data_IF_716238770088
#
_entry.id   IF_716238770088
#
_cell.length_a   1.000
_cell.length_b   1.000
_cell.length_c   1.000
_cell.angle_alpha   90.00
_cell.angle_beta   90.00
_cell.angle_gamma   90.00
#
_symmetry.space_group_name_H-M   'P 1'
#
loop_
_entity.id
_entity.type
_entity.pdbx_description
1 polymer ?
#
# COMPACT_ATOMS: atom_id res chain seq x y z
N UNK A 1 -1.09 -9.21 -11.63
CA UNK A 1 -2.40 -8.52 -12.27
C UNK A 1 -1.95 -7.30 -12.56
N UNK A 2 -2.70 -6.79 -13.60
CA UNK A 2 -2.13 -5.18 -13.91
C UNK A 2 -3.05 -4.57 -13.69
N UNK A 3 -3.08 -3.85 -12.35
CA UNK A 3 -3.88 -2.97 -11.30
C UNK A 3 -3.84 -1.52 -12.24
N UNK A 4 -5.60 -0.80 -12.20
CA UNK A 4 -5.39 0.47 -12.97
C UNK A 4 -4.85 1.47 -11.50
N UNK A 5 -4.92 1.06 -10.28
CA UNK A 5 -4.60 1.58 -9.31
C UNK A 5 -3.25 1.58 -8.78
N UNK A 6 -2.12 0.37 -9.58
CA UNK A 6 -0.53 0.12 -8.91
C UNK A 6 0.16 0.21 -10.20
N UNK A 7 0.67 1.41 -10.49
CA UNK A 7 1.64 1.30 -12.09
C UNK A 7 2.61 0.57 -11.75
N UNK A 8 3.04 -0.60 -12.84
CA UNK A 8 4.37 -1.59 -12.88
C UNK A 8 5.43 -1.02 -13.38
N UNK A 9 6.56 -1.42 -12.32
CA UNK A 9 7.96 -1.28 -13.21
C UNK A 9 7.88 -1.78 -14.40
N UNK A 10 8.69 -1.34 -15.56
CA UNK A 10 8.74 -2.33 -16.66
C UNK A 10 9.87 -3.17 -16.76
N UNK A 11 9.65 -4.00 -16.69
CA UNK A 11 11.21 -5.28 -16.81
C UNK A 11 11.77 -5.28 -18.00
N UNK A 12 12.98 -5.65 -17.84
CA UNK A 12 13.99 -5.27 -18.59
C UNK A 12 14.35 -3.86 -19.53
N UNK A 13 13.76 -2.92 -19.21
CA UNK A 13 13.66 -1.31 -19.34
C UNK A 13 15.12 -1.72 -20.85
N UNK A 14 14.02 -1.26 -21.72
CA UNK A 14 15.25 0.01 -23.13
C UNK A 14 15.06 0.96 -23.89
N UNK A 15 15.86 1.34 -23.73
CA UNK A 15 16.44 2.95 -23.45
C UNK A 15 16.34 3.97 -22.62
N UNK A 16 16.59 5.15 -23.22
CA UNK A 16 16.88 6.16 -21.71
C UNK A 16 15.99 6.42 -20.70
N UNK A 17 14.82 6.69 -21.43
CA UNK A 17 13.52 7.01 -20.88
C UNK A 17 13.20 5.70 -19.78
N UNK A 18 12.64 4.64 -20.56
CA UNK A 18 12.42 3.50 -20.14
C UNK A 18 13.10 2.85 -18.77
N UNK A 19 14.22 3.57 -18.78
CA UNK A 19 15.12 2.88 -17.27
C UNK A 19 15.13 3.92 -16.35
N UNK A 20 14.71 5.56 -16.97
CA UNK A 20 14.35 6.49 -15.81
C UNK A 20 13.03 6.11 -15.06
N UNK A 21 12.45 6.26 -15.96
CA UNK A 21 11.35 5.11 -15.42
C UNK A 21 11.03 4.30 -14.28
N UNK A 22 11.71 3.38 -14.91
CA UNK A 22 11.43 1.88 -13.39
C UNK A 22 12.54 2.41 -12.88
N UNK A 23 13.55 3.22 -12.48
CA UNK A 23 14.42 3.90 -11.40
C UNK A 23 13.65 4.23 -10.18
N UNK A 24 13.28 5.43 -11.11
CA UNK A 24 12.21 6.18 -9.93
C UNK A 24 10.83 5.72 -10.06
N UNK A 25 10.21 4.88 -10.36
CA UNK A 25 9.19 4.18 -9.92
C UNK A 25 9.46 3.15 -8.78
N UNK A 26 10.58 2.60 -8.87
CA UNK A 26 10.72 1.55 -7.92
C UNK A 26 11.49 1.90 -6.63
N UNK A 27 11.91 3.45 -6.93
CA UNK A 27 12.29 3.95 -5.65
C UNK A 27 11.27 4.89 -4.73
N UNK A 28 10.47 5.32 -5.55
CA UNK A 28 9.02 5.63 -4.76
C UNK A 28 8.13 4.27 -4.09
N UNK A 29 8.37 3.58 -4.98
CA UNK A 29 7.32 2.01 -4.43
C UNK A 29 7.87 1.43 -3.17
N UNK A 30 9.44 1.52 -3.25
CA UNK A 30 9.92 0.71 -1.79
C UNK A 30 9.90 1.91 -0.85
N UNK A 31 9.83 3.30 -0.48
CA UNK A 31 9.69 3.77 0.26
C UNK A 31 7.91 4.05 0.95
N UNK A 32 7.12 3.41 -0.13
CA UNK A 32 5.69 3.42 0.07
C UNK A 32 5.39 2.00 0.71
N UNK A 33 6.51 1.05 -0.48
CA UNK A 33 6.50 -0.39 0.68
C UNK A 33 6.63 -0.59 2.11
N UNK A 34 8.10 0.03 2.25
CA UNK A 34 8.98 0.07 3.52
C UNK A 34 7.72 0.84 4.60
N UNK A 35 7.51 1.82 4.22
CA UNK A 35 6.45 2.79 5.19
C UNK A 35 5.10 1.77 5.73
N UNK A 36 4.42 1.45 4.48
CA UNK A 36 3.25 0.43 5.05
C UNK A 36 3.76 -0.88 5.45
N UNK A 37 4.90 -1.33 5.95
CA UNK A 37 5.41 -2.35 6.41
C UNK A 37 5.46 -2.10 7.88
N UNK A 38 5.90 -0.76 7.57
CA UNK A 38 5.86 -0.45 9.46
C UNK A 38 4.58 -0.24 10.03
N UNK A 39 3.85 0.87 9.35
CA UNK A 39 2.41 0.78 9.72
C UNK A 39 1.49 -0.34 9.86
N UNK A 40 1.63 -1.88 9.19
CA UNK A 40 1.08 -2.86 9.61
C UNK A 40 2.18 -3.64 11.25
N UNK A 41 3.30 -3.15 11.09
CA UNK A 41 4.16 -4.18 12.53
C UNK A 41 3.59 -3.25 13.56
N UNK A 42 3.40 -2.25 13.13
CA UNK A 42 2.72 -1.38 14.42
C UNK A 42 1.34 -1.43 14.69
N UNK A 43 0.58 -1.49 14.01
CA UNK A 43 -1.01 -1.34 14.05
C UNK A 43 -1.66 -2.58 13.48
N UNK A 44 -2.36 -3.56 14.13
CA UNK A 44 -2.95 -4.56 13.67
C UNK A 44 -4.21 -4.03 12.84
N UNK A 45 -4.72 -3.37 13.03
CA UNK A 45 -6.08 -2.30 12.33
C UNK A 45 -5.55 -1.99 10.84
N UNK A 46 -4.37 -1.94 10.57
CA UNK A 46 -3.53 -2.06 9.01
C UNK A 46 -3.71 -3.58 8.27
N UNK A 47 -3.61 -4.42 9.16
CA UNK A 47 -3.52 -6.13 8.65
C UNK A 47 -5.09 -6.38 8.21
N UNK A 48 -5.89 -5.90 9.08
CA UNK A 48 -7.10 -6.36 9.48
C UNK A 48 -8.30 -6.33 7.93
N UNK A 49 -9.24 -6.94 7.78
CA UNK A 49 -10.31 -6.48 7.01
C UNK A 49 -10.61 -5.18 6.87
N UNK A 50 -10.17 -3.93 6.33
CA UNK A 50 -10.54 -2.61 5.24
C UNK A 50 -11.89 -2.73 4.92
N UNK A 51 -11.67 -4.80 4.57
CA UNK A 51 -13.52 -4.62 3.51
C UNK A 51 -14.78 -4.50 3.90
N UNK A 52 -14.65 -4.34 5.40
CA UNK A 52 -15.88 -3.84 6.03
C UNK A 52 -16.13 -2.25 6.49
N UNK A 53 -15.17 -1.66 5.77
CA UNK A 53 -14.46 -0.08 5.91
C UNK A 53 -15.10 0.72 4.88
N UNK A 54 -15.68 1.50 5.09
CA UNK A 54 -15.80 2.73 3.98
C UNK A 54 -14.59 3.65 3.46
N UNK A 55 -13.91 3.70 2.10
CA UNK A 55 -13.06 4.34 1.13
C UNK A 55 -12.63 5.52 2.86
N UNK A 56 -13.75 6.01 3.05
CA UNK A 56 -13.42 7.25 4.05
C UNK A 56 -12.63 6.78 5.20
N UNK A 57 -13.12 5.97 5.90
CA UNK A 57 -12.83 5.38 7.74
C UNK A 57 -11.33 4.73 6.94
N UNK A 58 -11.24 4.37 5.76
CA UNK A 58 -9.85 3.36 5.33
C UNK A 58 -8.88 4.70 5.64
N UNK A 59 -9.37 5.56 5.03
CA UNK A 59 -8.50 7.15 4.91
C UNK A 59 -8.44 7.63 6.31
N UNK A 60 -9.46 7.66 7.25
CA UNK A 60 -9.34 8.20 8.64
C UNK A 60 -8.55 7.33 9.31
N UNK A 61 -8.58 6.21 9.18
CA UNK A 61 -7.53 5.31 10.28
C UNK A 61 -5.66 5.30 9.87
N UNK A 62 -5.85 4.98 8.44
CA UNK A 62 -4.63 5.47 7.92
C UNK A 62 -3.93 6.92 8.32
N UNK A 63 -4.39 7.54 7.99
CA UNK A 63 -4.23 9.17 8.62
C UNK A 63 -3.74 9.42 9.87
N UNK A 64 -4.83 8.34 11.22
CA UNK A 64 -4.46 8.24 12.49
C UNK A 64 -3.00 7.20 12.79
N UNK A 65 -3.02 6.44 11.73
CA UNK A 65 -1.75 5.34 12.29
C UNK A 65 -0.54 6.20 12.18
N UNK A 66 -0.83 7.03 11.15
CA UNK A 66 0.43 7.74 10.48
C UNK A 66 0.76 9.45 11.22
N UNK A 67 -0.15 9.57 11.98
CA UNK A 67 0.34 10.96 13.17
C UNK A 67 0.45 10.01 14.28
N UNK A 68 -0.04 9.04 14.60
CA UNK A 68 0.30 8.22 16.07
C UNK A 68 1.83 7.46 15.72
N UNK A 69 1.89 7.19 14.40
CA UNK A 69 3.54 7.03 13.99
C UNK A 69 4.18 8.02 14.29
N UNK A 70 4.15 9.24 14.17
CA UNK A 70 4.94 10.30 13.84
C UNK A 70 4.95 10.61 15.26
N UNK A 71 4.16 10.68 16.14
CA UNK A 71 3.86 11.25 17.82
C UNK A 71 4.66 9.73 18.36
N UNK A 72 4.83 8.73 18.39
CA UNK A 72 5.40 8.27 19.24
C UNK A 72 7.26 7.80 18.32
N UNK A 73 7.15 8.34 17.53
CA UNK A 73 8.46 7.96 17.28
C UNK A 73 9.10 9.85 18.01
N UNK A 74 8.41 10.67 17.46
CA UNK A 74 8.98 12.12 18.65
C UNK A 74 9.35 11.94 20.07
N UNK A 75 8.22 10.81 20.32
CA UNK A 75 8.44 10.85 22.08
C UNK A 75 9.48 10.00 21.84
N UNK A 76 10.23 9.16 21.38
CA UNK A 76 10.93 7.62 21.62
C UNK A 76 12.55 8.71 20.79
N UNK A 77 12.55 9.89 20.21
CA UNK A 77 13.39 10.73 19.96
C UNK A 77 13.98 11.01 21.00
N UNK A 78 13.63 11.11 22.70
CA UNK A 78 14.75 11.69 23.08
C UNK A 78 14.99 10.88 24.02
N UNK A 79 14.84 9.29 23.72
CA UNK A 79 15.71 8.26 24.30
C UNK A 79 16.18 7.50 23.85
N UNK A 80 16.60 7.94 22.72
CA UNK A 80 17.29 7.36 21.39
C UNK A 80 18.70 5.76 21.93
N UNK A 81 18.22 5.19 22.77
CA UNK A 81 18.63 3.60 23.48
C UNK A 81 17.35 2.26 22.88
N UNK A 82 16.65 2.58 22.37
CA UNK A 82 15.61 1.88 21.71
C UNK A 82 15.93 1.46 19.89
N UNK A 83 17.05 1.01 19.25
CA UNK A 83 17.14 0.92 17.81
C UNK A 83 15.83 -0.25 17.62
N UNK A 84 14.03 0.46 17.09
CA UNK A 84 13.84 -0.68 16.66
C UNK A 84 14.35 -1.39 15.57
N UNK A 85 14.39 -2.39 15.67
CA UNK A 85 14.87 -3.58 14.79
C UNK A 85 13.22 -3.76 14.58
N UNK A 86 13.02 -3.18 13.14
CA UNK A 86 11.80 -3.98 12.24
C UNK A 86 12.15 -4.93 11.51
N UNK A 87 12.92 -5.70 11.84
CA UNK A 87 13.42 -7.19 11.24
C UNK A 87 11.79 -7.73 11.21
N UNK A 88 11.49 -8.77 10.60
CA UNK A 88 10.46 -9.33 10.29
C UNK A 88 9.72 -10.71 10.93
N UNK A 89 9.70 -10.26 12.40
CA UNK A 89 8.72 -11.58 12.95
C UNK A 89 7.86 -11.90 12.20
N UNK A 90 7.56 -13.09 11.30
CA UNK A 90 6.32 -13.68 11.12
C UNK A 90 5.58 -14.20 12.29
N UNK A 91 5.02 -13.61 13.10
CA UNK A 91 4.90 -14.19 14.72
C UNK A 91 3.24 -14.75 14.24
N UNK A 92 2.76 -15.83 14.47
CA UNK A 92 1.67 -16.29 14.71
C UNK A 92 0.14 -15.45 14.72
N UNK A 93 -0.38 -14.31 14.15
CA UNK A 93 -1.42 -13.20 14.62
C UNK A 93 -2.65 -14.50 13.89
N UNK A 94 -3.91 -14.51 14.88
CA UNK A 94 -5.07 -16.01 14.59
C UNK A 94 -5.34 -15.01 13.62
N UNK A 95 -6.19 -15.79 12.36
CA UNK A 95 -6.63 -15.52 11.02
C UNK A 95 -7.58 -14.09 11.72
N UNK A 96 -8.43 -12.82 11.47
CA UNK A 96 -8.95 -11.98 11.42
C UNK A 96 -10.51 -12.70 11.29
N UNK A 97 -11.18 -12.72 12.44
CA UNK A 97 -12.19 -13.47 12.18
C UNK A 97 -13.41 -12.31 11.07
N UNK A 98 -13.71 -12.75 10.61
CA UNK A 98 -13.95 -12.06 9.68
C UNK A 98 -16.07 -12.48 9.75
N UNK A 99 -16.33 -11.17 10.22
CA UNK A 99 -18.00 -11.49 10.24
C UNK A 99 -18.51 -11.08 9.55
N UNK A 100 -19.73 -11.74 8.37
CA UNK A 100 -20.29 -11.75 7.43
C UNK A 100 -21.54 -10.63 7.54
N UNK A 101 -21.29 -9.65 8.56
CA UNK A 101 -22.85 -9.39 8.58
C UNK A 101 -22.92 -8.33 7.68
N UNK A 102 -21.71 -7.43 6.67
CA UNK A 102 -22.38 -6.41 6.01
C UNK A 102 -21.65 -6.95 4.62
N UNK A 103 -22.03 -7.46 3.56
CA UNK A 103 -21.26 -8.10 2.28
C UNK A 103 -22.02 -6.57 1.28
N UNK A 104 -21.25 -5.88 0.84
CA UNK A 104 -21.65 -5.12 -0.65
C UNK A 104 -21.69 -6.37 -1.78
N UNK A 105 -22.93 -6.28 -2.01
CA UNK A 105 -23.48 -7.42 -3.08
C UNK A 105 -22.05 -7.79 -3.62
N UNK A 106 -22.03 -9.48 -4.07
CA UNK A 106 -20.87 -9.87 -4.47
C UNK A 106 -20.75 -9.45 -5.53
N UNK A 107 -21.60 -8.95 -6.56
CA UNK A 107 -21.58 -8.47 -7.72
C UNK A 107 -20.93 -6.85 -7.73
N UNK A 108 -20.97 -6.10 -6.65
CA UNK A 108 -20.71 -5.29 -6.59
C UNK A 108 -18.88 -5.17 -6.50
N UNK A 109 -18.26 -6.07 -5.79
CA UNK A 109 -17.03 -6.66 -5.51
C UNK A 109 -16.44 -6.76 -6.68
N UNK A 110 -17.22 -7.66 -7.62
CA UNK A 110 -16.87 -8.32 -8.87
C UNK A 110 -16.49 -7.16 -10.12
N UNK A 111 -17.22 -6.29 -9.81
CA UNK A 111 -17.32 -4.67 -10.57
C UNK A 111 -16.31 -3.98 -10.40
N UNK A 112 -16.09 -3.58 -8.92
CA UNK A 112 -15.08 -2.64 -8.30
C UNK A 112 -13.33 -3.71 -8.54
N UNK A 113 -13.67 -5.00 -8.54
CA UNK A 113 -12.20 -5.25 -9.24
C UNK A 113 -12.00 -5.61 -10.32
N UNK A 114 -12.92 -5.44 -11.59
CA UNK A 114 -12.58 -5.38 -12.92
C UNK A 114 -12.17 -4.34 -13.05
N UNK A 115 -12.80 -3.32 -12.68
CA UNK A 115 -12.21 -1.37 -13.20
C UNK A 115 -11.11 -1.66 -12.48
N UNK A 116 -10.21 -2.17 -11.65
CA UNK A 116 -9.65 -1.65 -10.73
C UNK A 116 -8.53 -2.94 -11.39
N UNK A 117 -8.78 -3.83 -12.00
CA UNK A 117 -7.48 -4.95 -12.86
C UNK A 117 -7.69 -4.73 -14.44
N UNK A 118 -8.29 -3.49 -14.95
CA UNK A 118 -8.65 -2.97 -16.37
C UNK A 118 -6.83 -2.69 -16.92
N UNK A 119 -6.52 -4.20 -18.08
CA UNK A 119 -5.07 -3.93 -18.56
C UNK A 119 -5.05 -2.60 -19.27
N UNK A 120 -6.53 -2.02 -19.57
CA UNK A 120 -6.00 -0.48 -21.01
C UNK A 120 -5.68 0.43 -20.15
N UNK A 121 -6.54 0.64 -19.03
CA UNK A 121 -6.12 1.48 -17.85
C UNK A 121 -4.52 1.51 -17.50
N UNK A 122 -4.47 0.68 -16.84
CA UNK A 122 -3.09 0.05 -16.01
C UNK A 122 -2.35 0.63 -17.60
N UNK A 123 -1.94 0.13 -18.29
CA UNK A 123 -1.16 0.00 -19.95
C UNK A 123 -1.21 1.90 -20.34
N UNK A 124 -2.49 2.47 -20.71
CA UNK A 124 -2.32 4.13 -20.57
C UNK A 124 -1.78 4.46 -19.86
N UNK A 125 -2.03 4.29 -18.25
CA UNK A 125 -1.33 5.04 -17.36
C UNK A 125 0.04 5.20 -17.18
N UNK A 126 0.55 3.89 -17.69
CA UNK A 126 2.59 3.70 -17.53
C UNK A 126 3.03 4.63 -18.94
N UNK A 127 1.97 4.32 -19.61
CA UNK A 127 2.81 5.01 -21.21
C UNK A 127 2.24 7.04 -20.75
N UNK A 128 1.60 7.26 -20.00
CA UNK A 128 1.73 8.87 -20.31
C UNK A 128 2.59 9.03 -18.82
N UNK A 129 2.78 8.19 -17.86
CA UNK A 129 3.96 8.24 -16.98
C UNK A 129 5.24 8.21 -17.33
N UNK A 130 5.74 7.63 -18.30
CA UNK A 130 6.98 7.79 -19.07
C UNK A 130 6.92 8.79 -19.84
N UNK A 131 5.92 9.21 -20.44
CA UNK A 131 6.60 10.58 -21.54
C UNK A 131 6.68 12.07 -20.42
N UNK A 132 5.86 11.89 -19.23
CA UNK A 132 5.97 12.95 -17.91
C UNK A 132 7.47 12.84 -17.39
N UNK A 133 8.50 11.75 -17.52
CA UNK A 133 9.44 11.67 -17.04
C UNK A 133 10.69 12.10 -17.23
#
# INVERSE_FOLDING_TARGET
PKWATFVKTIPFSQGPKAKLFAERQEAVRKDVERAFGVLQARFAIVRGPSRMMEEEDIGVVMKACVILHNMIVEDERDNYELAFDYDVSEGSAPPPTVSHERHPCYETYFQRTAVIRDPQTHARLQEDLKEEI
#
